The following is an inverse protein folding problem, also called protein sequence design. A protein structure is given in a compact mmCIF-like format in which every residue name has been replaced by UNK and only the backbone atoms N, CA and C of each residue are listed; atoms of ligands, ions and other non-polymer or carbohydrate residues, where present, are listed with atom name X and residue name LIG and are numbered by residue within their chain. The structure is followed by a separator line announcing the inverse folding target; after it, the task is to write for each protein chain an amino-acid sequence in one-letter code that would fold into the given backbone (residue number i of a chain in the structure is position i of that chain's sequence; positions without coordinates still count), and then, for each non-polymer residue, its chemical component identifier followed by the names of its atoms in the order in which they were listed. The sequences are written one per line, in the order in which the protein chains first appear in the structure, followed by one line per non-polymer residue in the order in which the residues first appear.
data_IF_312227493789
#
_entry.id   IF_312227493789
#
_cell.length_a   1.000
_cell.length_b   1.000
_cell.length_c   1.000
_cell.angle_alpha   90.00
_cell.angle_beta   90.00
_cell.angle_gamma   90.00
#
_symmetry.space_group_name_H-M   'P 1'
#
loop_
_entity.id
_entity.type
_entity.pdbx_description
1 polymer ?
#
# COMPACT_ATOMS: atom_id res chain seq x y z
N UNK A 1 54.28 32.60 13.92
CA UNK A 1 52.85 34.55 13.75
C UNK A 1 51.58 33.86 14.29
N UNK A 2 51.62 34.01 15.60
CA UNK A 2 50.51 33.82 16.50
C UNK A 2 49.69 35.30 16.16
N UNK A 3 48.30 35.40 16.39
CA UNK A 3 47.58 36.54 17.18
C UNK A 3 46.03 35.66 17.88
N UNK A 4 46.32 35.47 18.92
CA UNK A 4 45.01 35.28 19.77
C UNK A 4 44.39 37.16 20.07
N UNK A 5 43.13 37.19 20.07
CA UNK A 5 42.93 37.88 21.11
C UNK A 5 41.11 37.69 21.29
N UNK A 6 40.61 37.75 22.40
CA UNK A 6 40.06 38.13 24.16
C UNK A 6 38.64 38.25 23.74
N UNK A 7 37.83 37.67 24.11
CA UNK A 7 37.01 37.92 26.15
C UNK A 7 36.33 38.96 26.19
N UNK A 8 35.03 38.78 26.37
CA UNK A 8 34.33 39.13 27.60
C UNK A 8 33.95 40.21 28.19
N UNK A 9 32.71 41.00 28.90
CA UNK A 9 31.23 40.21 29.01
C UNK A 9 30.47 41.26 29.40
N UNK A 10 29.12 40.34 29.71
CA UNK A 10 28.23 40.55 30.48
C UNK A 10 27.13 42.09 31.10
N UNK A 11 25.89 41.74 31.30
CA UNK A 11 25.31 42.40 32.08
C UNK A 11 23.89 41.55 32.48
N UNK A 12 23.28 41.25 33.38
CA UNK A 12 22.29 40.75 33.91
C UNK A 12 21.41 41.65 34.83
N UNK A 13 20.08 41.62 34.55
CA UNK A 13 19.30 42.14 35.70
C UNK A 13 17.59 41.63 35.38
N UNK A 14 17.44 40.97 36.19
CA UNK A 14 16.11 40.61 37.06
C UNK A 14 14.81 41.53 37.10
N UNK A 15 13.65 41.25 36.95
CA UNK A 15 12.98 42.08 38.13
C UNK A 15 11.66 40.72 38.20
N UNK A 16 11.12 40.32 39.49
CA UNK A 16 9.33 39.43 39.31
C UNK A 16 8.56 41.20 40.00
N UNK A 17 7.38 40.14 39.84
CA UNK A 17 5.81 41.22 39.89
C UNK A 17 4.99 40.28 39.46
N UNK A 18 4.17 39.49 40.27
CA UNK A 18 2.85 39.47 41.05
C UNK A 18 1.53 40.52 40.25
N UNK A 19 0.30 40.37 40.34
CA UNK A 19 -0.48 39.07 40.68
C UNK A 19 -1.92 39.31 40.16
N UNK A 20 -2.83 38.14 40.64
CA UNK A 20 -4.40 38.28 40.89
C UNK A 20 -5.37 38.12 40.10
N UNK A 21 -5.59 36.98 40.07
CA UNK A 21 -7.09 37.31 40.01
C UNK A 21 -8.05 37.51 38.73
N UNK A 22 -8.94 35.99 38.22
CA UNK A 22 -10.03 36.79 38.09
C UNK A 22 -10.84 35.12 37.36
N UNK A 23 -11.93 34.57 37.56
CA UNK A 23 -12.94 33.46 37.83
C UNK A 23 -14.00 34.12 36.24
N UNK A 24 -14.54 33.24 35.30
CA UNK A 24 -15.70 33.03 35.55
C UNK A 24 -16.39 31.48 35.38
N UNK A 25 -17.13 30.65 35.69
CA UNK A 25 -18.09 29.83 36.09
C UNK A 25 -18.15 28.97 34.21
N UNK A 26 -18.58 28.11 34.49
CA UNK A 26 -19.75 26.82 34.24
C UNK A 26 -19.85 26.53 32.63
N UNK A 27 -19.63 25.22 32.39
CA UNK A 27 -21.16 24.44 31.59
C UNK A 27 -20.02 23.66 31.39
N UNK A 28 -20.27 22.45 30.65
CA UNK A 28 -20.56 21.24 29.75
C UNK A 28 -20.42 20.33 30.25
N UNK A 29 -21.49 19.33 30.06
CA UNK A 29 -21.56 17.95 30.95
C UNK A 29 -21.06 16.82 29.64
N UNK A 30 -19.60 16.24 29.62
CA UNK A 30 -19.57 15.14 28.84
C UNK A 30 -20.77 14.14 28.34
N UNK A 31 -21.38 14.30 27.39
CA UNK A 31 -22.00 12.95 27.02
C UNK A 31 -21.37 12.41 26.05
N UNK A 32 -21.14 11.22 26.49
CA UNK A 32 -20.45 10.32 25.83
C UNK A 32 -21.70 9.74 24.92
N UNK A 33 -21.60 9.82 23.72
CA UNK A 33 -22.29 9.72 22.40
C UNK A 33 -21.75 8.41 21.90
N UNK A 34 -22.24 7.22 22.76
CA UNK A 34 -21.87 5.75 21.72
C UNK A 34 -21.51 5.55 20.55
N UNK A 35 -20.89 5.94 19.56
CA UNK A 35 -21.09 5.42 18.23
C UNK A 35 -21.02 4.16 17.89
N UNK A 36 -21.91 3.54 17.83
CA UNK A 36 -22.36 2.04 16.74
C UNK A 36 -23.07 2.87 15.52
N UNK A 37 -22.45 2.76 14.76
CA UNK A 37 -22.20 2.99 13.34
C UNK A 37 -22.56 1.55 12.95
N UNK A 38 -24.16 1.36 12.45
CA UNK A 38 -24.51 0.23 11.98
C UNK A 38 -24.32 0.23 10.52
N UNK A 39 -23.01 -0.47 9.48
CA UNK A 39 -22.47 -0.29 8.48
C UNK A 39 -23.50 -0.84 7.28
N UNK A 40 -23.99 -0.31 6.54
CA UNK A 40 -24.89 -0.50 5.78
C UNK A 40 -24.63 -1.74 4.95
N UNK A 41 -25.30 -2.83 4.77
CA UNK A 41 -24.80 -3.45 3.67
C UNK A 41 -25.77 -2.94 2.40
N UNK A 42 -24.97 -2.13 1.56
CA UNK A 42 -25.52 -1.81 0.52
C UNK A 42 -24.82 -2.54 -1.08
N UNK A 43 -25.26 -2.52 -1.89
CA UNK A 43 -24.69 -3.59 -2.95
C UNK A 43 -23.61 -2.42 -3.62
N UNK A 44 -22.50 -3.10 -3.30
CA UNK A 44 -21.52 -2.13 -4.10
C UNK A 44 -21.73 -1.77 -5.70
N UNK A 45 -21.74 -0.49 -5.67
CA UNK A 45 -21.42 0.48 -6.97
C UNK A 45 -20.84 -0.19 -7.99
N UNK A 46 -21.52 -0.09 -9.15
CA UNK A 46 -20.43 -0.84 -10.29
C UNK A 46 -19.13 0.06 -9.88
N UNK A 47 -17.70 -0.58 -10.02
CA UNK A 47 -16.27 -0.11 -9.75
C UNK A 47 -15.79 0.11 -8.14
N UNK A 48 -16.54 -0.47 -7.30
CA UNK A 48 -16.12 -0.32 -5.69
C UNK A 48 -15.86 -1.52 -5.18
N UNK A 49 -14.84 -2.06 -5.20
CA UNK A 49 -14.24 -3.66 -4.32
C UNK A 49 -14.34 -3.42 -2.73
N UNK A 50 -15.04 -4.37 -1.94
CA UNK A 50 -14.32 -4.22 -0.63
C UNK A 50 -14.25 -5.97 -0.19
N UNK A 51 -13.09 -6.04 0.23
CA UNK A 51 -13.25 -7.33 1.14
C UNK A 51 -12.66 -6.86 2.47
N UNK A 52 -13.19 -7.91 3.75
CA UNK A 52 -12.85 -8.07 4.85
C UNK A 52 -12.39 -9.40 5.43
N UNK A 53 -11.13 -9.48 6.26
CA UNK A 53 -10.57 -11.16 6.82
C UNK A 53 -9.92 -10.37 8.13
N UNK A 54 -10.86 -11.64 8.89
CA UNK A 54 -10.61 -11.45 10.38
C UNK A 54 -9.82 -12.80 10.73
N UNK A 55 -8.27 -12.86 11.25
CA UNK A 55 -7.97 -13.90 12.32
C UNK A 55 -7.84 -13.67 13.43
N UNK A 56 -7.00 -14.71 13.95
CA UNK A 56 -6.35 -14.68 15.55
C UNK A 56 -4.99 -13.62 15.37
N UNK A 57 -4.62 -13.37 14.11
CA UNK A 57 -3.58 -12.90 14.16
C UNK A 57 -3.95 -11.62 12.96
N UNK A 58 -4.48 -10.98 12.35
CA UNK A 58 -4.67 -9.89 11.68
C UNK A 58 -6.12 -9.59 11.56
N UNK A 59 -6.75 -8.67 11.50
CA UNK A 59 -7.95 -8.02 11.15
C UNK A 59 -7.57 -7.27 10.05
N UNK A 60 -8.16 -6.77 9.25
CA UNK A 60 -7.87 -6.46 7.55
C UNK A 60 -9.10 -5.64 6.93
N UNK A 61 -8.94 -5.01 6.27
CA UNK A 61 -9.94 -3.79 5.85
C UNK A 61 -9.66 -4.04 4.65
N UNK A 62 -9.70 -3.94 3.02
CA UNK A 62 -9.46 -3.29 1.56
C UNK A 62 -10.70 -2.99 1.03
N UNK A 63 -10.55 -1.60 0.56
CA UNK A 63 -11.28 -1.43 -0.39
C UNK A 63 -10.64 -0.80 -1.60
N UNK A 64 -10.81 -1.15 -3.38
CA UNK A 64 -10.51 -0.40 -4.23
C UNK A 64 -11.78 0.12 -4.58
N UNK A 65 -11.64 1.21 -5.11
CA UNK A 65 -12.38 2.04 -5.76
C UNK A 65 -11.99 2.77 -7.25
N UNK A 66 -12.74 1.96 -8.29
CA UNK A 66 -12.11 2.38 -9.63
C UNK A 66 -12.48 3.93 -10.18
N UNK A 67 -13.57 4.44 -9.49
CA UNK A 67 -14.31 5.95 -9.81
C UNK A 67 -13.37 6.74 -8.58
N UNK A 68 -12.91 7.19 -7.82
CA UNK A 68 -12.38 7.78 -6.54
C UNK A 68 -11.05 8.15 -6.81
N UNK A 69 -10.80 9.21 -6.07
CA UNK A 69 -9.68 10.05 -6.82
C UNK A 69 -8.34 9.23 -6.06
N UNK A 70 -7.41 8.72 -6.46
CA UNK A 70 -6.31 7.66 -6.13
C UNK A 70 -5.76 8.51 -5.39
N UNK A 71 -5.64 10.65 -5.01
CA UNK A 71 -5.49 10.70 -4.03
C UNK A 71 -5.59 10.98 -2.59
N UNK A 72 -7.25 10.47 -2.79
CA UNK A 72 -7.60 9.94 -1.76
C UNK A 72 -6.74 9.35 -0.63
N UNK A 73 -6.31 7.64 -1.22
CA UNK A 73 -6.17 6.94 -0.66
C UNK A 73 -5.79 7.05 0.83
N UNK A 74 -6.33 5.76 1.42
CA UNK A 74 -5.88 5.72 2.82
C UNK A 74 -5.58 4.49 3.52
N UNK A 75 -4.27 4.59 3.59
CA UNK A 75 -3.24 3.09 4.39
C UNK A 75 -2.22 3.62 4.86
N UNK A 76 -2.88 2.53 6.06
CA UNK A 76 -2.97 1.79 7.53
C UNK A 76 -2.51 0.85 7.46
N UNK A 77 -0.81 0.30 7.68
CA UNK A 77 -1.06 -1.44 7.55
C UNK A 77 0.02 -1.44 8.85
N UNK A 78 0.26 -0.32 10.02
CA UNK A 78 1.12 -0.45 10.83
C UNK A 78 2.71 -0.26 10.04
N UNK A 79 2.36 -0.82 8.97
CA UNK A 79 4.26 -1.14 8.61
C UNK A 79 4.74 0.42 7.77
N UNK A 80 5.41 1.63 8.30
CA UNK A 80 5.67 2.30 7.76
C UNK A 80 5.94 2.17 6.09
N UNK A 81 7.48 1.79 5.60
CA UNK A 81 7.38 1.65 4.56
C UNK A 81 6.75 0.72 3.72
N UNK A 82 5.61 -0.37 4.00
CA UNK A 82 4.61 -0.69 3.46
C UNK A 82 3.48 0.34 3.09
N UNK A 83 3.29 1.18 3.60
CA UNK A 83 2.00 1.99 3.65
C UNK A 83 2.84 2.53 2.33
N UNK A 84 3.52 3.37 2.89
CA UNK A 84 4.59 4.15 1.36
C UNK A 84 4.26 3.16 0.04
N UNK A 85 4.83 2.02 -0.36
CA UNK A 85 4.54 0.93 -1.00
C UNK A 85 3.43 0.83 -1.24
N UNK A 86 2.14 0.74 -0.96
CA UNK A 86 0.70 1.08 -1.01
C UNK A 86 0.22 2.06 -1.96
N UNK A 87 1.18 3.20 -1.05
CA UNK A 87 0.98 4.60 -1.81
C UNK A 87 1.35 5.23 -3.28
N UNK A 88 2.46 4.61 -3.25
CA UNK A 88 3.17 4.14 -4.75
C UNK A 88 2.40 3.43 -5.69
N UNK A 89 1.79 2.05 -5.25
CA UNK A 89 0.69 1.17 -6.05
C UNK A 89 -0.32 2.55 -6.71
N UNK A 90 -1.32 2.67 -5.54
CA UNK A 90 -2.06 3.28 -5.51
C UNK A 90 -2.13 4.59 -6.71
N UNK A 91 -1.14 5.02 -6.69
CA UNK A 91 -0.42 6.23 -7.69
C UNK A 91 -0.41 6.36 -9.10
N UNK A 92 0.41 4.70 -9.33
CA UNK A 92 1.12 4.59 -10.23
C UNK A 92 -0.42 3.54 -10.92
N UNK A 93 -1.07 2.64 -10.20
CA UNK A 93 -2.32 2.39 -10.65
C UNK A 93 -3.53 3.25 -11.38
N UNK A 94 -3.49 4.36 -10.70
CA UNK A 94 -4.69 5.31 -10.34
C UNK A 94 -6.02 4.81 -10.16
N UNK A 95 -5.64 4.07 -9.03
CA UNK A 95 -6.79 3.33 -8.31
C UNK A 95 -6.75 4.18 -7.08
N UNK A 96 -7.96 4.16 -6.68
CA UNK A 96 -8.22 4.22 -5.14
C UNK A 96 -8.11 3.29 -4.08
N UNK A 97 -7.44 3.42 -3.16
CA UNK A 97 -6.75 2.02 -1.91
C UNK A 97 -7.10 2.57 -0.70
N UNK A 98 -8.26 2.20 -0.13
CA UNK A 98 -8.34 1.93 1.12
C UNK A 98 -7.99 0.80 2.30
N UNK A 99 -7.10 1.09 3.40
CA UNK A 99 -6.02 -0.25 3.80
C UNK A 99 -6.15 -0.07 5.04
N UNK A 100 -7.22 -0.88 5.82
CA UNK A 100 -6.91 -0.85 7.33
C UNK A 100 -6.76 -2.01 7.90
N UNK A 101 -6.21 -2.41 8.78
CA UNK A 101 -4.99 -3.43 9.63
C UNK A 101 -5.08 -3.01 10.75
N UNK A 102 -5.32 -3.86 11.37
CA UNK A 102 -4.94 -4.21 12.73
C UNK A 102 -4.35 -6.07 13.36
N UNK A 103 -3.31 -5.49 13.02
CA UNK A 103 -2.02 -6.85 12.97
C UNK A 103 -0.98 -6.61 14.28
N UNK A 104 -0.62 -8.66 14.45
CA UNK A 104 0.31 -8.37 15.68
C UNK A 104 2.00 -8.24 15.20
N UNK A 105 2.29 -7.23 14.67
CA UNK A 105 3.58 -5.96 14.87
C UNK A 105 4.31 -6.56 15.60
N UNK A 106 4.13 -6.74 17.07
CA UNK A 106 5.13 -7.35 17.88
C UNK A 106 5.77 -8.57 17.59
N UNK A 107 4.99 -9.49 16.85
CA UNK A 107 6.09 -10.67 15.94
C UNK A 107 6.83 -10.52 14.90
N UNK A 108 6.42 -10.10 13.96
CA UNK A 108 6.95 -9.32 13.12
C UNK A 108 5.64 -8.67 11.94
N UNK A 109 5.95 -8.30 10.73
CA UNK A 109 5.44 -8.11 9.64
C UNK A 109 5.03 -8.91 8.81
N UNK A 110 5.35 -10.18 8.78
CA UNK A 110 4.86 -11.64 8.10
C UNK A 110 3.18 -11.43 7.61
N UNK A 111 2.59 -11.74 8.81
CA UNK A 111 1.29 -12.27 8.86
C UNK A 111 0.20 -10.80 8.23
N UNK A 112 0.51 -9.71 8.71
CA UNK A 112 0.18 -8.31 8.03
C UNK A 112 0.40 -8.19 6.63
N UNK A 113 1.75 -8.59 6.19
CA UNK A 113 1.75 -8.21 4.89
C UNK A 113 1.29 -9.37 3.85
N UNK A 114 1.30 -10.34 4.30
CA UNK A 114 0.58 -11.54 3.42
C UNK A 114 -0.60 -11.69 3.38
N UNK A 115 -1.57 -11.11 4.91
CA UNK A 115 -3.24 -11.51 4.44
C UNK A 115 -3.38 -10.38 3.89
N UNK A 116 -2.54 -8.83 3.65
CA UNK A 116 -2.91 -7.65 3.17
C UNK A 116 -2.94 -8.02 1.34
N UNK A 117 -1.58 -8.68 1.40
CA UNK A 117 -1.81 -9.50 -0.31
C UNK A 117 -2.66 -10.71 -0.52
N UNK A 118 -3.22 -11.22 0.22
CA UNK A 118 -4.57 -11.70 0.18
C UNK A 118 -5.47 -11.42 -0.34
N UNK A 119 -6.19 -10.43 0.49
CA UNK A 119 -7.47 -9.30 0.28
C UNK A 119 -7.15 -8.85 -0.64
N UNK A 120 -5.72 -8.16 -1.39
CA UNK A 120 -5.80 -7.36 -2.83
C UNK A 120 -5.60 -8.57 -3.75
N UNK A 121 -5.03 -9.14 -3.74
CA UNK A 121 -5.41 -10.45 -4.46
C UNK A 121 -6.30 -10.86 -4.87
N UNK A 122 -7.45 -11.54 -3.93
CA UNK A 122 -9.19 -11.34 -3.88
C UNK A 122 -9.68 -10.36 -5.08
N UNK A 123 -10.08 -8.82 -4.37
CA UNK A 123 -10.32 -7.68 -4.97
C UNK A 123 -9.50 -7.88 -6.31
N UNK A 124 -8.51 -7.82 -6.72
CA UNK A 124 -8.04 -7.68 -8.26
C UNK A 124 -9.03 -8.99 -8.71
N UNK A 125 -8.95 -10.41 -8.45
CA UNK A 125 -9.59 -11.15 -9.32
C UNK A 125 -11.37 -10.86 -9.46
N UNK A 126 -11.89 -10.05 -8.87
CA UNK A 126 -13.05 -9.60 -8.61
C UNK A 126 -13.29 -8.73 -9.91
N UNK A 127 -12.36 -7.85 -9.84
CA UNK A 127 -12.22 -6.44 -10.95
C UNK A 127 -12.27 -7.25 -11.85
N UNK A 128 -11.36 -8.10 -12.40
CA UNK A 128 -11.16 -8.62 -13.97
C UNK A 128 -12.41 -9.35 -14.47
N UNK A 129 -12.82 -10.39 -13.65
CA UNK A 129 -13.95 -10.57 -13.59
C UNK A 129 -15.45 -10.12 -13.93
N UNK A 130 -15.58 -9.13 -13.11
CA UNK A 130 -16.80 -8.02 -13.61
C UNK A 130 -16.50 -7.10 -14.79
N UNK A 131 -14.99 -7.25 -15.20
CA UNK A 131 -15.02 -6.03 -16.08
C UNK A 131 -15.34 -7.05 -17.70
N UNK A 132 -16.09 -8.10 -18.16
CA UNK A 132 -16.05 -8.77 -19.15
C UNK A 132 -14.84 -9.00 -20.33
N UNK A 133 -14.66 -8.10 -20.90
CA UNK A 133 -13.54 -7.55 -21.52
C UNK A 133 -12.46 -6.70 -20.99
N UNK A 134 -11.24 -7.26 -21.05
CA UNK A 134 -9.99 -6.74 -20.86
C UNK A 134 -8.39 -6.80 -21.61
N UNK A 135 -7.65 -5.81 -21.27
CA UNK A 135 -6.39 -6.19 -21.83
C UNK A 135 -5.74 -7.54 -21.59
N UNK A 136 -6.06 -8.33 -20.47
CA UNK A 136 -5.40 -9.16 -19.68
C UNK A 136 -4.04 -9.34 -19.70
N UNK A 137 -3.11 -9.10 -20.55
CA UNK A 137 -1.58 -8.66 -20.32
C UNK A 137 -1.28 -7.20 -20.05
N UNK A 138 -0.59 -6.98 -19.27
CA UNK A 138 0.67 -6.07 -18.82
C UNK A 138 2.08 -6.33 -18.87
N UNK A 139 2.77 -5.58 -19.07
CA UNK A 139 4.15 -4.81 -18.96
C UNK A 139 4.70 -3.78 -18.39
N UNK A 140 5.27 -3.61 -17.99
CA UNK A 140 6.23 -2.36 -17.74
C UNK A 140 7.33 -2.69 -16.94
N UNK A 141 8.71 -1.51 -17.42
CA UNK A 141 9.33 -1.51 -17.01
C UNK A 141 9.82 0.12 -16.30
N UNK A 142 10.28 -0.08 -14.98
CA UNK A 142 10.64 1.00 -14.19
C UNK A 142 11.96 1.04 -13.55
N UNK A 143 12.14 2.27 -14.11
CA UNK A 143 13.57 2.86 -13.22
C UNK A 143 13.40 3.33 -11.30
N UNK A 144 14.24 3.18 -11.16
CA UNK A 144 14.59 4.30 -9.78
C UNK A 144 15.59 4.32 -9.60
N UNK A 145 15.98 5.40 -9.62
CA UNK A 145 17.75 5.88 -10.26
C UNK A 145 18.70 4.83 -10.75
N UNK A 146 19.47 4.14 -10.30
CA UNK A 146 20.25 2.94 -10.35
C UNK A 146 19.87 2.30 -10.69
N UNK A 147 18.48 1.67 -10.51
CA UNK A 147 17.94 0.52 -10.46
C UNK A 147 16.96 0.25 -11.70
N UNK A 148 16.85 -0.59 -11.91
CA UNK A 148 15.48 -1.22 -12.84
C UNK A 148 14.37 -2.30 -13.04
N UNK A 149 13.21 -2.10 -12.24
CA UNK A 149 12.63 -3.41 -12.42
C UNK A 149 11.86 -3.94 -13.56
N UNK A 150 11.08 -4.74 -13.64
CA UNK A 150 10.22 -5.47 -15.04
C UNK A 150 9.55 -5.91 -14.30
N UNK A 151 8.17 -5.55 -14.56
CA UNK A 151 7.09 -6.76 -14.12
C UNK A 151 5.92 -7.32 -15.18
N UNK A 152 5.67 -8.09 -15.65
CA UNK A 152 5.13 -8.66 -16.51
C UNK A 152 3.57 -9.42 -15.84
N UNK A 153 2.12 -9.34 -16.07
CA UNK A 153 1.06 -9.86 -15.66
C UNK A 153 0.47 -10.52 -16.92
N UNK A 154 -0.16 -11.44 -16.71
CA UNK A 154 -1.46 -12.50 -17.14
C UNK A 154 -2.88 -12.41 -16.34
N UNK A 155 -3.57 -12.09 -16.26
CA UNK A 155 -4.90 -12.43 -15.47
C UNK A 155 -5.55 -13.06 -16.61
N UNK A 156 -5.10 -14.14 -15.95
CA UNK A 156 -4.96 -15.77 -16.92
C UNK A 156 -6.09 -16.59 -15.75
N UNK A 157 -6.81 -16.39 -15.05
CA UNK A 157 -6.81 -17.94 -13.99
C UNK A 157 -5.74 -18.77 -13.45
N UNK A 158 -4.48 -18.49 -13.69
CA UNK A 158 -3.76 -19.54 -13.45
C UNK A 158 -2.80 -19.07 -12.09
N UNK A 159 -2.82 -19.13 -10.99
CA UNK A 159 -1.96 -18.38 -9.93
C UNK A 159 -0.34 -19.13 -10.28
N UNK A 160 0.27 -18.14 -10.62
CA UNK A 160 1.81 -18.22 -10.42
C UNK A 160 2.63 -17.27 -10.20
N UNK A 161 3.76 -16.90 -9.42
CA UNK A 161 4.83 -16.01 -9.39
C UNK A 161 5.74 -16.29 -9.73
N UNK A 162 6.67 -15.56 -10.86
CA UNK A 162 7.98 -15.99 -11.05
C UNK A 162 8.75 -14.61 -10.67
N UNK A 163 9.65 -14.88 -9.65
CA UNK A 163 9.88 -13.32 -9.24
C UNK A 163 11.58 -13.75 -9.22
N UNK A 164 12.37 -12.87 -9.82
CA UNK A 164 14.25 -12.73 -9.91
C UNK A 164 14.32 -11.31 -9.51
N UNK A 165 14.55 -11.58 -8.18
CA UNK A 165 14.79 -9.89 -7.59
C UNK A 165 15.69 -10.20 -5.88
N UNK A 166 16.86 -9.82 -5.99
CA UNK A 166 17.88 -10.38 -5.00
C UNK A 166 18.23 -8.94 -4.59
N UNK A 167 17.67 -8.38 -3.45
CA UNK A 167 17.86 -7.26 -2.44
C UNK A 167 18.68 -7.07 -1.84
N UNK A 168 19.66 -5.95 -2.00
CA UNK A 168 20.85 -5.22 -1.54
C UNK A 168 20.77 -5.57 -0.32
N UNK A 169 20.16 -5.49 0.65
CA UNK A 169 19.56 -5.51 2.25
C UNK A 169 18.65 -6.26 2.63
N UNK A 170 18.53 -7.09 3.89
CA UNK A 170 17.39 -7.94 4.61
C UNK A 170 16.25 -6.79 5.44
N UNK A 171 16.66 -5.45 5.22
CA UNK A 171 15.71 -4.66 5.33
C UNK A 171 15.49 -2.84 5.01
N UNK A 172 14.74 -2.57 4.99
CA UNK A 172 14.45 -0.75 4.64
C UNK A 172 13.59 -0.28 5.99
N UNK A 173 14.62 0.22 6.85
CA UNK A 173 13.65 0.71 8.24
C UNK A 173 13.14 -0.46 8.70
N UNK A 174 11.83 -0.52 9.05
CA UNK A 174 11.45 -1.89 10.03
C UNK A 174 11.03 -2.99 9.37
N UNK A 175 10.76 -2.59 8.19
CA UNK A 175 10.57 -3.35 7.21
C UNK A 175 11.58 -4.65 5.93
N UNK A 176 11.26 -6.16 6.10
CA UNK A 176 11.97 -7.39 5.76
C UNK A 176 11.75 -7.40 4.72
N UNK A 177 12.77 -7.18 3.90
CA UNK A 177 12.83 -7.23 2.72
C UNK A 177 12.66 -8.56 1.82
N UNK A 178 12.57 -9.58 2.53
CA UNK A 178 12.07 -11.13 2.28
C UNK A 178 10.35 -10.99 1.97
N UNK A 179 9.04 -9.82 2.76
CA UNK A 179 7.75 -9.84 2.72
C UNK A 179 7.51 -8.82 1.73
N UNK A 180 8.62 -8.64 0.47
CA UNK A 180 8.27 -8.23 -1.00
C UNK A 180 7.76 -9.75 -1.52
N UNK A 181 8.48 -11.00 -1.76
CA UNK A 181 8.22 -11.57 -1.89
C UNK A 181 6.79 -12.53 -1.66
N UNK A 182 6.69 -12.32 0.05
CA UNK A 182 5.51 -13.11 0.42
C UNK A 182 4.15 -12.35 0.14
N UNK A 183 4.66 -10.97 0.12
CA UNK A 183 3.59 -10.21 -0.69
C UNK A 183 3.33 -10.39 -2.02
N UNK A 184 3.74 -10.43 -3.09
CA UNK A 184 3.45 -10.77 -4.38
C UNK A 184 3.15 -12.23 -4.55
N UNK A 185 3.65 -12.91 -3.51
CA UNK A 185 3.25 -14.69 -3.41
C UNK A 185 1.93 -14.85 -3.51
N UNK A 186 1.10 -13.85 -1.79
CA UNK A 186 0.18 -14.37 -1.86
C UNK A 186 -1.18 -13.48 -2.74
N UNK A 187 -0.33 -12.15 -3.13
CA UNK A 187 -1.40 -11.77 -3.92
C UNK A 187 -1.48 -12.46 -5.64
N UNK A 188 -0.35 -12.80 -5.76
CA UNK A 188 -0.13 -13.20 -7.12
C UNK A 188 -1.20 -14.83 -7.31
N UNK A 189 -1.51 -15.44 -6.08
CA UNK A 189 -2.21 -17.10 -5.47
C UNK A 189 -3.67 -16.33 -5.89
N UNK A 190 -4.17 -15.38 -4.93
CA UNK A 190 -5.16 -14.99 -4.36
C UNK A 190 -5.89 -14.40 -5.42
N UNK A 191 -4.92 -13.62 -6.72
CA UNK A 191 -5.79 -12.89 -7.67
C UNK A 191 -5.66 -13.96 -8.38
N UNK A 192 -5.21 -15.28 -9.01
CA UNK A 192 -5.00 -15.88 -9.83
C UNK A 192 -4.69 -15.87 -11.05
N UNK A 193 -3.47 -14.87 -10.66
CA UNK A 193 -2.94 -14.23 -12.39
C UNK A 193 -1.13 -14.97 -12.36
N UNK A 194 -1.30 -15.03 -13.72
CA UNK A 194 0.51 -15.69 -13.58
C UNK A 194 1.53 -13.96 -13.46
N UNK A 195 2.59 -13.92 -12.50
CA UNK A 195 3.14 -12.83 -12.23
C UNK A 195 4.68 -12.98 -12.36
N UNK A 196 4.81 -12.43 -13.50
CA UNK A 196 6.63 -12.26 -13.56
C UNK A 196 7.15 -10.62 -12.74
N UNK A 197 8.33 -10.94 -11.94
CA UNK A 197 8.98 -9.72 -11.56
C UNK A 197 10.23 -10.35 -12.12
N UNK A 198 11.51 -9.01 -12.30
CA UNK A 198 12.77 -8.90 -12.56
C UNK A 198 13.18 -7.96 -11.92
N UNK A 199 14.50 -7.98 -10.87
CA UNK A 199 15.28 -6.60 -10.30
C UNK A 199 16.43 -6.63 -11.35
N UNK A 200 16.42 -5.98 -12.52
CA UNK A 200 17.06 -5.75 -13.62
C UNK A 200 18.73 -5.25 -13.50
N UNK A 201 18.41 -4.19 -12.46
CA UNK A 201 19.59 -3.89 -11.75
C UNK A 201 19.42 -3.33 -10.62
N UNK A 202 20.65 -3.56 -9.69
CA UNK A 202 20.50 -3.20 -8.42
C UNK A 202 20.98 -1.90 -7.68
N UNK A 203 21.01 -1.78 -6.50
CA UNK A 203 21.63 -0.80 -5.87
C UNK A 203 20.81 -0.62 -4.45
N UNK A 204 20.30 0.71 -4.60
CA UNK A 204 19.61 0.88 -3.29
C UNK A 204 18.70 -0.04 -3.18
N UNK A 205 18.68 -0.67 -2.16
CA UNK A 205 17.55 -1.67 -1.33
C UNK A 205 15.77 -0.65 -1.66
N UNK A 206 15.83 0.30 -1.29
CA UNK A 206 14.91 0.90 -1.25
C UNK A 206 13.91 1.17 -2.77
N UNK A 207 15.18 1.67 -3.52
CA UNK A 207 14.92 1.84 -5.03
C UNK A 207 14.38 0.46 -5.51
N UNK A 208 15.26 -0.35 -5.41
CA UNK A 208 14.81 -1.72 -5.68
C UNK A 208 13.10 -1.68 -5.67
N UNK A 209 12.56 -2.18 -4.37
CA UNK A 209 11.83 -2.15 -4.15
C UNK A 209 10.88 -1.39 -4.70
N UNK A 210 10.75 0.15 -4.92
CA UNK A 210 9.82 0.91 -5.31
C UNK A 210 9.72 0.68 -6.47
N UNK A 211 10.91 0.50 -7.51
CA UNK A 211 10.72 0.22 -8.58
C UNK A 211 9.67 -1.10 -9.61
N UNK A 212 9.89 -2.25 -8.56
CA UNK A 212 9.27 -3.20 -8.16
C UNK A 212 7.74 -2.90 -8.42
N UNK A 213 6.92 -2.38 -7.24
CA UNK A 213 5.78 -1.36 -6.87
C UNK A 213 5.52 -1.00 -7.91
N UNK A 214 6.32 0.18 -7.95
CA UNK A 214 5.58 0.68 -9.24
C UNK A 214 5.46 0.09 -10.43
N UNK A 215 6.50 -0.37 -11.00
CA UNK A 215 6.02 -1.59 -12.33
C UNK A 215 5.27 -2.43 -12.16
N UNK A 216 4.81 -3.01 -11.29
CA UNK A 216 3.23 -4.09 -10.92
C UNK A 216 2.30 -3.11 -10.94
N UNK A 217 2.24 -2.03 -10.37
CA UNK A 217 0.61 -0.85 -10.35
C UNK A 217 0.56 -0.53 -11.93
N UNK A 218 1.73 -0.14 -12.77
CA UNK A 218 1.73 0.52 -13.98
C UNK A 218 1.30 -1.03 -14.81
N UNK A 219 1.85 -1.97 -14.91
CA UNK A 219 1.50 -3.40 -15.47
C UNK A 219 0.12 -3.78 -15.41
N UNK A 220 -0.19 -3.65 -14.28
CA UNK A 220 -1.62 -3.87 -13.76
C UNK A 220 -3.04 -3.14 -14.44
N UNK A 221 -2.77 -2.08 -14.48
CA UNK A 221 -3.48 -0.77 -14.73
C UNK A 221 -3.62 -1.41 -16.22
N UNK A 222 -2.54 -1.69 -16.74
CA UNK A 222 -2.24 -1.88 -18.53
C UNK A 222 -3.47 -2.75 -18.90
N UNK A 223 -2.87 -4.46 -18.17
CA UNK A 223 -4.05 -5.69 -18.22
C UNK A 223 -5.62 -5.30 -17.54
N UNK A 224 -5.71 -4.29 -16.71
CA UNK A 224 -7.17 -4.15 -16.21
C UNK A 224 -7.79 -3.17 -17.33
N UNK A 225 -7.39 -2.62 -18.40
CA UNK A 225 -7.79 -1.73 -19.57
C UNK A 225 -8.93 -2.05 -20.16
N UNK A 226 -9.86 -1.84 -20.06
CA UNK A 226 -10.45 -2.12 -21.57
C UNK A 226 -10.58 -2.90 -22.28
N UNK A 227 -10.85 -3.65 -23.18
CA UNK A 227 -10.91 -4.08 -24.32
C UNK A 227 -12.50 -4.29 -25.17
N UNK A 228 -11.98 -4.22 -26.51
CA UNK A 228 -13.44 -4.79 -27.11
C UNK A 228 -13.59 -6.20 -27.47
N UNK A 229 -15.00 -6.54 -27.59
CA UNK A 229 -15.02 -8.18 -27.64
C UNK A 229 -15.22 -8.81 -26.56
N UNK A 230 -15.27 -10.48 -26.44
CA UNK A 230 -15.80 -11.14 -25.35
C UNK A 230 -14.78 -11.35 -24.27
N UNK A 231 -14.21 -12.43 -23.38
CA UNK A 231 -13.67 -13.14 -22.73
C UNK A 231 -12.19 -12.89 -24.01
N UNK A 232 -10.67 -12.76 -23.03
CA UNK A 232 -9.71 -12.02 -23.54
C UNK A 232 -9.05 -13.72 -23.90
N UNK A 233 -9.54 -15.07 -24.06
CA UNK A 233 -9.03 -16.09 -24.22
C UNK A 233 -9.67 -16.86 -25.63
N UNK A 234 -8.64 -17.72 -25.57
CA UNK A 234 -9.27 -18.82 -27.32
C UNK A 234 -10.00 -19.75 -26.70
N UNK A 235 -10.04 -19.84 -25.71
CA UNK A 235 -10.89 -21.28 -24.88
C UNK A 235 -12.26 -20.61 -24.60
N UNK A 236 -12.76 -19.36 -24.60
CA UNK A 236 -13.74 -18.67 -24.10
C UNK A 236 -14.05 -18.25 -22.95
N UNK A 237 -13.00 -18.99 -21.91
CA UNK A 237 -13.18 -18.80 -20.37
C UNK A 237 -11.83 -18.14 -19.48
N UNK A 238 -12.19 -17.39 -18.48
CA UNK A 238 -11.04 -17.51 -17.76
C UNK A 238 -11.61 -17.70 -16.19
N UNK A 239 -10.74 -18.28 -15.26
CA UNK A 239 -11.65 -19.31 -14.06
C UNK A 239 -11.18 -18.50 -13.07
#
# INVERSE_FOLDING_TARGET
MSEKTATTPAANTSAAGTSAAGTPETGASVTRASATGTRATGTPSPGVYYQERNTLETKIQVTIDLNRDFQESKINTGIGFFNHMLTLFAFHSQTYLDVQTDGDLEVDGHHTVEDIGIVMGELIRQIYKDRGSYQRYGSFYMPMDECLARVVIDLSGRPYLAMDAEFSRDTVGQFATELVREFFYALAINARLTLHIDLLKTGNTHHEIEAIFKAFARALKIALAPASGGVPSSKGVIQ
#
